data_IF_505059628755
#
_entry.id   IF_505059628755
#
_cell.length_a   1.000
_cell.length_b   1.000
_cell.length_c   1.000
_cell.angle_alpha   90.00
_cell.angle_beta   90.00
_cell.angle_gamma   90.00
#
_symmetry.space_group_name_H-M   'P 1'
#
loop_
_entity.id
_entity.type
_entity.pdbx_description
1 polymer ?
#
# COMPACT_ATOMS: atom_id res chain seq x y z
N UNK A 1 -2.51 14.26 -5.69
CA UNK A 1 -2.34 12.95 -4.94
C UNK A 1 -1.83 11.97 -5.41
N UNK A 2 -1.07 10.93 -4.63
CA UNK A 2 -0.33 10.28 -5.17
C UNK A 2 -1.36 8.83 -4.06
N UNK A 3 -1.48 7.55 -5.13
CA UNK A 3 -1.91 6.36 -4.42
C UNK A 3 -1.45 5.20 -4.92
N UNK A 4 -0.73 4.14 -3.66
CA UNK A 4 -0.14 2.98 -3.86
C UNK A 4 -1.05 1.91 -4.11
N UNK A 5 -1.01 1.06 -4.73
CA UNK A 5 -2.42 -0.20 -4.68
C UNK A 5 -1.07 -1.44 -4.79
N UNK A 6 -1.47 -2.60 -4.33
CA UNK A 6 -1.04 -3.92 -4.21
C UNK A 6 -1.84 -4.80 -3.87
N UNK A 7 -1.12 -5.96 -4.11
CA UNK A 7 -1.84 -7.26 -3.79
C UNK A 7 -0.91 -8.11 -3.31
N UNK A 8 -1.10 -8.71 -2.55
CA UNK A 8 -0.41 -9.79 -1.82
C UNK A 8 -0.74 -11.40 -1.91
N UNK A 9 0.16 -11.96 -2.36
CA UNK A 9 0.04 -13.78 -2.44
C UNK A 9 -0.08 -14.43 -1.37
N UNK A 10 -1.08 -14.87 -0.49
CA UNK A 10 -2.00 -15.10 0.80
C UNK A 10 -0.91 -15.61 0.76
N UNK A 11 -0.63 -17.21 0.61
CA UNK A 11 -0.25 -18.57 0.62
C UNK A 11 1.48 -17.83 0.67
N UNK A 12 1.92 -17.45 -0.36
CA UNK A 12 3.14 -16.84 -0.22
C UNK A 12 3.29 -16.17 1.19
N UNK A 13 2.71 -15.28 1.44
CA UNK A 13 2.73 -14.65 2.69
C UNK A 13 2.72 -15.12 4.37
N UNK A 14 2.01 -16.18 4.50
CA UNK A 14 2.35 -17.14 5.21
C UNK A 14 3.57 -18.14 5.33
N UNK A 15 3.88 -18.34 4.28
CA UNK A 15 5.67 -18.89 4.09
C UNK A 15 6.52 -17.94 4.65
N UNK A 16 6.54 -16.77 4.02
CA UNK A 16 8.04 -16.07 4.24
C UNK A 16 7.74 -14.60 5.27
N UNK A 17 6.16 -14.24 5.56
CA UNK A 17 6.16 -13.42 7.03
C UNK A 17 6.41 -13.85 7.78
N UNK A 18 7.28 -13.58 9.01
CA UNK A 18 7.45 -14.18 10.03
C UNK A 18 6.57 -14.28 10.77
N UNK A 19 5.58 -13.01 10.93
CA UNK A 19 3.92 -13.24 12.16
C UNK A 19 2.74 -13.42 11.22
N UNK A 20 2.84 -13.79 9.52
CA UNK A 20 1.87 -14.19 9.20
C UNK A 20 1.00 -12.99 8.07
N UNK A 21 0.24 -12.96 7.66
CA UNK A 21 -0.44 -12.23 6.51
C UNK A 21 -0.89 -11.16 7.28
N UNK A 22 -1.64 -11.06 8.18
CA UNK A 22 -2.50 -9.90 9.38
C UNK A 22 -1.03 -8.74 9.38
N UNK A 23 -0.13 -9.34 9.78
CA UNK A 23 0.80 -8.62 10.31
C UNK A 23 1.99 -8.00 9.17
N UNK A 24 1.73 -8.70 8.10
CA UNK A 24 2.57 -7.92 6.54
C UNK A 24 1.56 -6.71 6.20
N UNK A 25 -0.12 -6.77 6.22
CA UNK A 25 -0.59 -5.57 5.97
C UNK A 25 0.01 -4.79 6.95
N UNK A 26 -0.28 -5.08 8.36
CA UNK A 26 0.27 -4.03 9.51
C UNK A 26 1.78 -2.99 9.04
N UNK A 27 2.57 -3.89 9.07
CA UNK A 27 3.66 -3.48 8.48
C UNK A 27 4.46 -2.62 6.90
N UNK A 28 3.46 -3.10 6.19
CA UNK A 28 3.63 -2.61 4.53
C UNK A 28 2.46 -1.04 5.67
N UNK A 29 1.41 -1.13 6.33
CA UNK A 29 0.86 0.56 6.19
C UNK A 29 1.93 0.80 7.46
N UNK A 30 2.32 0.60 8.54
CA UNK A 30 3.34 1.22 9.40
C UNK A 30 4.44 2.02 8.52
N UNK A 31 5.02 0.94 7.26
CA UNK A 31 6.19 1.80 6.29
C UNK A 31 5.76 3.24 5.83
N UNK A 32 4.55 2.63 4.91
CA UNK A 32 4.04 4.11 4.02
C UNK A 32 4.25 4.96 5.13
N UNK A 33 3.10 4.79 6.14
CA UNK A 33 3.12 5.98 6.91
C UNK A 33 4.13 6.95 7.37
N UNK A 34 4.81 6.38 7.36
CA UNK A 34 6.48 6.98 7.36
C UNK A 34 6.69 8.46 6.53
N UNK A 35 6.50 7.75 4.70
CA UNK A 35 6.04 8.56 3.99
C UNK A 35 5.05 9.60 3.62
N UNK A 36 3.73 9.90 4.57
CA UNK A 36 2.61 10.54 4.31
C UNK A 36 1.67 9.53 3.68
N UNK A 37 1.53 8.23 3.39
CA UNK A 37 0.56 7.55 2.81
C UNK A 37 -0.41 6.58 3.56
N UNK A 38 -1.26 7.56 3.73
CA UNK A 38 -2.68 7.32 4.85
C UNK A 38 -3.68 5.94 4.13
N UNK A 39 -3.65 5.17 5.04
CA UNK A 39 -4.55 3.70 4.47
C UNK A 39 -6.19 4.32 4.19
N UNK A 40 -6.84 4.22 2.83
CA UNK A 40 -7.92 4.02 2.49
C UNK A 40 -8.92 2.64 2.38
N UNK A 41 -8.57 1.76 2.02
CA UNK A 41 -8.94 0.67 1.56
C UNK A 41 -8.13 -0.45 1.79
N UNK A 42 -8.20 -1.52 1.82
CA UNK A 42 -7.19 -2.60 2.69
C UNK A 42 -5.94 -2.60 2.04
N UNK A 43 -5.88 -2.35 0.44
CA UNK A 43 -4.11 -2.41 0.08
C UNK A 43 -4.46 -0.92 -0.68
N UNK A 44 -5.09 -0.10 -0.60
CA UNK A 44 -5.04 1.05 -1.44
C UNK A 44 -4.78 2.24 -0.52
N UNK A 45 -3.16 3.02 -0.72
CA UNK A 45 -3.01 4.01 0.02
C UNK A 45 -2.51 5.18 -0.35
N UNK A 46 -2.85 6.22 0.11
CA UNK A 46 -3.24 7.81 -0.93
C UNK A 46 -2.14 9.13 0.10
N UNK A 47 -1.68 9.64 -0.76
CA UNK A 47 -1.15 10.91 0.20
C UNK A 47 -1.03 12.08 -0.77
N UNK A 48 -1.55 13.38 -0.39
CA UNK A 48 -1.41 14.79 -0.39
C UNK A 48 -0.08 15.25 -1.28
N UNK A 49 1.06 14.48 -1.03
CA UNK A 49 2.26 14.87 -1.41
C UNK A 49 2.44 14.11 -3.01
N UNK A 50 2.46 15.50 -3.75
CA UNK A 50 2.85 14.97 -5.45
C UNK A 50 4.26 14.23 -5.44
N UNK A 51 5.20 14.68 -4.45
CA UNK A 51 6.60 14.05 -4.80
C UNK A 51 6.72 13.15 -4.95
N UNK A 52 7.37 12.77 -6.30
CA UNK A 52 7.74 11.76 -6.99
C UNK A 52 8.70 11.03 -6.93
N UNK A 53 9.76 12.00 -5.76
CA UNK A 53 11.00 11.32 -5.14
C UNK A 53 10.35 10.93 -3.55
N UNK A 54 9.64 10.96 -3.14
CA UNK A 54 8.84 10.41 -1.56
C UNK A 54 8.36 9.10 -2.25
N UNK A 55 7.44 9.66 -3.01
CA UNK A 55 6.73 8.35 -3.80
C UNK A 55 7.72 7.01 -3.70
N UNK A 56 8.93 7.33 -4.51
CA UNK A 56 9.99 6.39 -4.51
C UNK A 56 10.51 5.95 -3.57
N UNK A 57 10.93 6.74 -2.76
CA UNK A 57 11.38 6.10 -1.09
C UNK A 57 10.48 5.62 -0.51
N UNK A 58 9.16 5.02 -0.45
CA UNK A 58 7.95 4.39 0.16
C UNK A 58 8.33 3.36 -1.13
N UNK A 59 7.98 3.20 -2.46
CA UNK A 59 8.31 2.15 -3.19
C UNK A 59 9.43 0.86 -2.51
N UNK A 60 10.68 2.19 -2.49
CA UNK A 60 11.98 1.38 -2.10
C UNK A 60 12.19 0.94 -0.78
N UNK A 61 11.43 1.60 0.36
CA UNK A 61 10.88 1.15 1.69
C UNK A 61 10.55 -0.19 1.75
N UNK A 62 9.16 -0.43 0.99
CA UNK A 62 8.63 -1.56 1.31
C UNK A 62 9.46 -2.79 0.63
N UNK A 63 10.09 -2.38 -0.71
CA UNK A 63 11.61 -3.47 -1.35
C UNK A 63 12.10 -4.05 -0.09
N UNK A 64 12.66 -3.47 0.87
CA UNK A 64 13.49 -3.83 1.80
C UNK A 64 12.71 -5.00 2.67
N UNK A 65 11.44 -4.88 2.43
CA UNK A 65 11.29 -5.85 3.37
C UNK A 65 11.64 -7.14 2.83
N UNK A 66 12.28 -8.17 3.29
CA UNK A 66 13.08 -9.72 3.10
C UNK A 66 11.87 -10.66 2.30
N UNK A 67 10.56 -10.67 3.03
CA UNK A 67 9.39 -11.47 2.33
C UNK A 67 8.81 -10.90 1.42
N UNK A 68 8.41 -9.36 1.19
CA UNK A 68 7.80 -8.29 0.51
C UNK A 68 7.87 -8.75 -1.37
N UNK A 69 9.30 -9.10 -1.95
CA UNK A 69 9.32 -9.59 -3.17
C UNK A 69 8.83 -10.99 -3.00
N UNK A 70 8.56 -11.78 -2.32
CA UNK A 70 8.20 -13.09 -2.83
C UNK A 70 6.85 -13.17 -2.30
N UNK A 71 6.09 -12.02 -1.77
CA UNK A 71 4.75 -12.00 -1.28
C UNK A 71 3.78 -11.51 -2.39
N UNK A 72 4.26 -10.82 -2.73
CA UNK A 72 3.76 -9.35 -3.26
C UNK A 72 3.64 -10.18 -5.10
N UNK A 73 2.17 -9.86 -5.41
CA UNK A 73 1.43 -10.23 -6.31
C UNK A 73 1.82 -9.06 -7.86
N UNK A 74 0.93 -8.34 -7.25
CA UNK A 74 1.15 -6.66 -8.17
C UNK A 74 1.34 -5.59 -7.11
N UNK A 75 1.79 -4.50 -7.71
CA UNK A 75 1.80 -3.18 -7.10
C UNK A 75 2.23 -2.34 -7.92
N UNK A 76 1.20 -1.12 -7.73
CA UNK A 76 1.22 -0.25 -8.99
C UNK A 76 0.95 1.64 -7.68
N UNK A 77 1.05 2.16 -8.77
CA UNK A 77 1.38 3.52 -8.59
C UNK A 77 0.55 4.65 -9.26
N UNK A 78 -0.53 5.56 -9.18
CA UNK A 78 -1.06 6.22 -9.94
C UNK A 78 -1.21 7.77 -9.06
N UNK A 79 -1.01 8.71 -10.17
CA UNK A 79 -1.82 10.32 -9.85
C UNK A 79 -3.03 10.15 -9.69
N UNK A 80 -3.54 10.87 -8.97
CA UNK A 80 -4.72 11.07 -8.83
C UNK A 80 -5.39 12.18 -8.80
N UNK A 81 -6.05 12.64 -10.04
CA UNK A 81 -6.15 14.14 -10.36
C UNK A 81 -7.51 14.60 -9.92
N UNK A 82 -8.44 13.85 -9.43
CA UNK A 82 -10.02 13.78 -8.79
C UNK A 82 -10.31 12.84 -8.03
N UNK A 83 -10.98 13.13 -7.11
CA UNK A 83 -11.09 11.80 -6.29
C UNK A 83 -13.04 12.27 -5.49
N UNK A 84 -13.78 11.30 -5.76
CA UNK A 84 -15.02 11.38 -5.10
C UNK A 84 -15.43 10.23 -4.31
N UNK A 85 -15.75 10.17 -3.10
CA UNK A 85 -16.42 8.90 -2.14
C UNK A 85 -17.75 9.34 -2.11
N UNK A 86 -18.52 8.21 -3.32
CA UNK A 86 -20.14 7.71 -3.08
C UNK A 86 -20.95 6.91 -2.35
N UNK A 87 -19.54 6.46 -1.44
CA UNK A 87 -20.40 5.44 -0.05
C UNK A 87 -21.64 5.98 0.66
N UNK A 88 -22.07 7.40 1.03
CA UNK A 88 -23.24 7.98 1.12
C UNK A 88 -24.37 8.14 -0.52
N UNK A 89 -24.21 7.98 -0.84
CA UNK A 89 -24.79 7.84 -2.64
C UNK A 89 -25.76 6.36 -2.56
N UNK A 90 -24.58 5.20 -2.14
CA UNK A 90 -25.08 3.89 -2.55
C UNK A 90 -25.67 3.78 -1.98
N UNK A 91 -25.53 3.86 -0.45
CA UNK A 91 -26.20 3.89 0.67
C UNK A 91 -27.64 4.26 1.22
N UNK A 92 -28.02 4.92 -0.18
CA UNK A 92 -29.36 6.08 0.09
C UNK A 92 -30.53 4.51 -0.81
#
# INVERSE_FOLDING_TARGET
MFAIAFDLVVAETEKHHPEGVTQAYNDIGSSLSNFGFNRVQDSLYVTDDEDMANLFRAITALKSFSWFPNSVRDIRAFRVEQWSDFTSLVKE
#
